data_IF_061602348788
#
_entry.id   IF_061602348788
#
_cell.length_a   1.000
_cell.length_b   1.000
_cell.length_c   1.000
_cell.angle_alpha   90.00
_cell.angle_beta   90.00
_cell.angle_gamma   90.00
#
_symmetry.space_group_name_H-M   'P 1'
#
loop_
_entity.id
_entity.type
_entity.pdbx_description
1 polymer ?
#
# COMPACT_ATOMS: atom_id res chain seq x y z
N UNK A 1 3.51 5.09 -0.08
CA UNK A 1 3.75 3.94 0.35
C UNK A 1 3.77 2.64 0.12
N UNK A 2 4.79 1.68 0.33
CA UNK A 2 4.66 0.59 0.41
C UNK A 2 4.97 -0.52 1.39
N UNK A 3 4.18 -1.73 0.80
CA UNK A 3 4.34 -2.41 1.95
C UNK A 3 4.17 -4.19 0.63
N UNK A 4 5.28 -5.17 1.49
CA UNK A 4 4.64 -6.70 1.14
C UNK A 4 3.90 -7.47 1.78
N UNK A 5 2.94 -7.84 0.98
CA UNK A 5 2.29 -9.35 1.15
C UNK A 5 2.57 -10.47 2.10
N UNK A 6 3.60 -10.62 1.76
CA UNK A 6 4.40 -11.95 2.07
C UNK A 6 5.14 -11.55 3.45
N UNK A 7 5.04 -10.42 4.10
CA UNK A 7 5.79 -9.37 5.38
C UNK A 7 4.48 -8.91 6.12
N UNK A 8 4.26 -9.23 7.03
CA UNK A 8 3.26 -8.75 7.71
C UNK A 8 4.16 -7.42 8.56
N UNK A 9 5.39 -7.34 8.96
CA UNK A 9 5.80 -6.19 9.78
C UNK A 9 5.91 -5.09 8.68
N UNK A 10 5.98 -5.50 7.65
CA UNK A 10 6.46 -4.11 6.51
C UNK A 10 4.82 -3.34 6.26
N UNK A 11 3.65 -4.09 6.53
CA UNK A 11 2.47 -3.56 6.98
C UNK A 11 2.72 -2.75 8.62
N UNK A 12 3.09 -3.36 9.06
CA UNK A 12 3.12 -2.56 10.40
C UNK A 12 3.77 -1.36 10.78
N UNK A 13 4.68 -1.32 9.74
CA UNK A 13 5.82 -0.41 9.41
C UNK A 13 5.49 0.86 8.58
N UNK A 14 4.08 1.00 8.21
CA UNK A 14 3.77 1.61 7.49
C UNK A 14 2.80 2.43 8.60
N UNK A 15 2.53 2.32 9.46
CA UNK A 15 1.85 3.48 10.69
C UNK A 15 2.35 3.75 11.62
N UNK A 16 3.46 2.72 11.97
CA UNK A 16 4.76 2.91 13.18
C UNK A 16 5.44 3.38 12.83
N UNK A 17 6.41 3.50 11.72
CA UNK A 17 7.64 4.24 11.42
C UNK A 17 7.20 5.19 10.06
N UNK A 18 6.72 4.75 8.93
CA UNK A 18 6.69 5.70 7.76
C UNK A 18 5.58 6.79 7.84
N UNK A 19 4.58 6.34 8.20
CA UNK A 19 3.59 7.82 8.57
C UNK A 19 4.00 8.45 9.46
N UNK A 20 4.61 8.15 11.12
CA UNK A 20 5.23 9.38 11.65
C UNK A 20 6.24 9.86 11.03
N UNK A 21 7.28 9.68 10.27
CA UNK A 21 8.45 9.68 9.94
C UNK A 21 7.98 11.06 8.66
N UNK A 22 7.03 10.24 8.08
CA UNK A 22 6.61 11.53 6.83
C UNK A 22 6.08 12.59 7.24
N UNK A 23 4.97 12.66 8.21
CA UNK A 23 4.44 13.83 8.72
C UNK A 23 5.40 14.48 9.94
N UNK A 24 6.62 13.71 10.31
CA UNK A 24 7.60 14.62 10.84
C UNK A 24 7.90 16.04 9.78
N UNK A 25 8.15 15.55 8.34
CA UNK A 25 8.96 16.56 7.14
C UNK A 25 7.82 17.19 6.32
N UNK A 26 6.61 16.78 6.43
CA UNK A 26 5.81 16.52 5.50
C UNK A 26 4.57 17.57 6.05
N UNK A 27 3.75 18.25 6.03
CA UNK A 27 2.43 18.81 6.25
C UNK A 27 1.29 17.90 6.83
N UNK A 28 0.30 17.93 7.38
CA UNK A 28 -0.67 17.14 7.16
C UNK A 28 -1.57 17.44 6.10
N UNK A 29 -1.58 18.55 5.20
CA UNK A 29 -2.18 18.35 4.56
C UNK A 29 -1.63 17.94 3.12
N UNK A 30 -0.59 17.44 3.01
CA UNK A 30 0.23 16.37 2.12
C UNK A 30 -0.12 14.65 2.07
N UNK A 31 -0.83 14.21 1.18
CA UNK A 31 -1.08 13.54 0.51
C UNK A 31 -0.44 12.08 0.26
N UNK A 32 -0.64 10.50 0.46
CA UNK A 32 -0.01 9.74 0.53
C UNK A 32 -0.90 8.85 -0.08
N UNK A 33 -0.36 7.91 -1.08
CA UNK A 33 -0.68 6.37 -1.19
C UNK A 33 -0.51 5.02 -0.79
N UNK A 34 -1.14 4.24 -0.62
CA UNK A 34 -0.70 2.67 -0.52
C UNK A 34 -0.26 2.08 -1.42
N UNK A 35 0.84 0.93 -1.65
CA UNK A 35 0.66 0.42 -2.72
C UNK A 35 0.85 -1.27 -2.06
N UNK A 36 0.15 -2.80 -1.85
CA UNK A 36 0.83 -3.90 -2.02
C UNK A 36 2.10 -4.24 -2.60
N UNK A 37 2.72 -4.44 -2.42
CA UNK A 37 3.92 -5.47 -3.33
C UNK A 37 3.97 -7.01 -3.46
N UNK A 38 4.24 -7.68 -4.01
CA UNK A 38 4.14 -9.02 -4.11
C UNK A 38 2.88 -9.92 -4.11
N UNK A 39 2.11 -9.49 -4.89
CA UNK A 39 0.88 -9.54 -4.72
C UNK A 39 0.90 -11.33 -4.78
N UNK A 40 1.52 -12.06 -5.85
CA UNK A 40 1.68 -13.24 -6.50
C UNK A 40 1.93 -14.54 -4.93
N UNK A 41 2.74 -13.82 -3.96
CA UNK A 41 2.93 -14.19 -2.73
C UNK A 41 1.66 -14.97 -2.33
N UNK A 42 0.89 -14.42 -2.32
CA UNK A 42 -0.69 -14.66 -1.36
C UNK A 42 -1.23 -15.55 -2.46
N UNK A 43 -0.78 -16.77 -2.35
CA UNK A 43 -1.77 -18.07 -2.76
C UNK A 43 -2.70 -18.02 -2.66
N UNK A 44 -3.93 -17.99 -4.04
CA UNK A 44 -5.33 -18.44 -3.41
C UNK A 44 -6.10 -17.62 -1.90
N UNK A 45 -5.64 -16.69 -2.17
CA UNK A 45 -6.26 -15.39 -0.70
C UNK A 45 -6.22 -16.48 0.59
N UNK A 46 -4.98 -17.45 0.43
CA UNK A 46 -4.96 -18.28 1.98
C UNK A 46 -4.13 -17.41 2.76
N UNK A 47 -4.73 -16.33 3.54
CA UNK A 47 -3.95 -15.89 4.45
C UNK A 47 -2.84 -16.65 5.93
N UNK A 48 -2.46 -17.13 5.76
CA UNK A 48 -1.54 -17.55 6.80
C UNK A 48 -0.82 -16.83 7.51
N UNK A 49 -1.54 -17.16 8.60
CA UNK A 49 -1.60 -15.66 9.83
C UNK A 49 -0.29 -15.61 10.19
N UNK A 50 0.30 -14.43 9.99
CA UNK A 50 1.88 -14.00 10.95
C UNK A 50 2.87 -14.35 10.18
N UNK A 51 2.29 -14.74 8.42
CA UNK A 51 3.20 -14.81 7.16
C UNK A 51 3.10 -14.15 6.26
N UNK A 52 1.85 -13.90 6.12
CA UNK A 52 0.96 -13.22 4.77
C UNK A 52 0.06 -12.12 5.70
N UNK A 53 -0.49 -10.99 4.48
CA UNK A 53 -0.93 -9.87 5.09
C UNK A 53 -2.20 -10.13 4.25
N UNK A 54 -3.34 -10.10 5.02
CA UNK A 54 -5.06 -10.52 4.66
C UNK A 54 -5.08 -8.83 3.99
N UNK A 55 -5.82 -9.26 2.60
CA UNK A 55 -6.00 -8.07 1.79
C UNK A 55 -6.65 -6.55 2.84
N UNK A 56 -7.66 -7.27 3.31
CA UNK A 56 -8.80 -6.51 4.35
C UNK A 56 -7.99 -5.90 5.55
N UNK A 57 -6.86 -6.39 6.16
CA UNK A 57 -6.26 -5.63 7.39
C UNK A 57 -5.60 -4.02 6.44
N UNK A 58 -5.08 -4.30 5.42
CA UNK A 58 -4.25 -3.27 4.39
C UNK A 58 -5.30 -2.33 3.68
N UNK A 59 -6.68 -2.87 3.91
CA UNK A 59 -7.71 -1.64 3.08
C UNK A 59 -7.94 -1.13 4.59
N UNK A 60 -8.41 -1.80 5.90
CA UNK A 60 -8.21 -1.38 7.22
C UNK A 60 -7.36 0.07 7.31
N UNK A 61 -6.46 -0.25 7.25
CA UNK A 61 -5.41 0.79 7.35
C UNK A 61 -5.32 2.10 6.27
N UNK A 62 -5.60 1.50 4.87
CA UNK A 62 -5.92 2.64 3.77
C UNK A 62 -7.22 3.39 4.80
N UNK A 63 -7.83 3.46 4.98
CA UNK A 63 -9.13 4.21 5.35
C UNK A 63 -8.87 4.58 6.73
N UNK A 64 -8.22 4.10 7.24
CA UNK A 64 -7.89 4.75 8.44
C UNK A 64 -7.12 5.79 8.71
N UNK A 65 -6.10 5.81 7.60
CA UNK A 65 -4.92 7.32 7.41
C UNK A 65 -5.41 7.77 6.61
N UNK A 66 -6.59 7.57 5.54
CA UNK A 66 -6.93 8.41 4.45
C UNK A 66 -5.75 8.44 3.83
N UNK A 67 -5.10 7.69 3.01
CA UNK A 67 -4.24 7.07 1.89
C UNK A 67 -5.19 8.25 0.75
N UNK A 68 -4.14 8.49 -0.35
CA UNK A 68 -4.87 8.79 -1.42
C UNK A 68 -5.16 8.13 -2.53
N UNK A 69 -6.60 8.02 -3.14
CA UNK A 69 -6.68 6.81 -4.50
C UNK A 69 -7.22 5.52 -3.90
N UNK A 70 -7.47 4.73 -4.33
CA UNK A 70 -7.88 3.26 -4.30
C UNK A 70 -6.64 2.62 -3.71
N UNK A 71 -7.02 1.37 -2.87
CA UNK A 71 -6.01 0.92 -2.60
C UNK A 71 -5.40 -0.03 -3.82
N UNK A 72 -4.42 0.01 -4.21
CA UNK A 72 -3.60 -0.76 -4.99
C UNK A 72 -2.99 -2.40 -4.55
N UNK A 73 -3.05 -3.24 -4.93
CA UNK A 73 -1.54 -4.67 -5.48
C UNK A 73 -1.03 -5.13 -6.48
N UNK A 74 0.09 -5.14 -6.53
CA UNK A 74 0.74 -5.23 -7.86
C UNK A 74 1.79 -6.15 -7.65
N UNK A 75 2.13 -7.37 -8.68
CA UNK A 75 3.52 -7.88 -8.57
C UNK A 75 3.92 -7.94 -9.99
N UNK A 76 5.26 -7.91 -9.97
CA UNK A 76 6.58 -7.38 -10.71
C UNK A 76 6.86 -8.59 -11.69
N UNK A 77 6.40 -9.58 -10.68
CA UNK A 77 7.08 -11.32 -10.87
C UNK A 77 5.91 -11.34 -11.66
N UNK A 78 4.43 -11.42 -11.17
CA UNK A 78 3.46 -11.74 -12.06
C UNK A 78 3.00 -11.20 -13.03
N UNK A 79 2.62 -9.75 -13.27
CA UNK A 79 2.70 -8.54 -14.33
C UNK A 79 3.76 -7.32 -14.33
N UNK A 80 3.90 -7.30 -15.29
CA UNK A 80 5.39 -6.07 -14.74
C UNK A 80 4.49 -5.10 -15.32
N UNK A 81 3.24 -5.07 -16.16
CA UNK A 81 2.72 -4.11 -17.21
C UNK A 81 1.71 -3.47 -15.96
N UNK A 82 1.11 -4.30 -15.56
CA UNK A 82 0.16 -4.13 -14.16
C UNK A 82 0.51 -3.67 -13.11
N UNK A 83 2.01 -3.93 -12.98
CA UNK A 83 2.57 -3.21 -11.68
C UNK A 83 2.86 -2.04 -12.12
N UNK A 84 3.74 -1.42 -13.34
CA UNK A 84 3.85 -0.25 -14.19
C UNK A 84 2.18 0.63 -14.21
N UNK A 85 1.08 0.27 -14.62
CA UNK A 85 -0.30 0.81 -14.07
C UNK A 85 -0.69 1.20 -12.74
N UNK A 86 -0.40 0.22 -11.85
CA UNK A 86 -0.58 0.45 -10.17
C UNK A 86 0.08 1.89 -10.58
N UNK A 87 1.15 2.02 -10.48
CA UNK A 87 2.08 3.28 -10.24
C UNK A 87 1.57 4.57 -11.16
N UNK A 88 1.25 4.10 -11.90
CA UNK A 88 0.31 5.56 -13.48
C UNK A 88 -1.12 6.23 -12.48
N UNK A 89 -1.76 4.87 -12.00
CA UNK A 89 -2.67 5.31 -11.18
C UNK A 89 -2.53 6.21 -9.77
N UNK A 90 -1.26 5.34 -9.09
CA UNK A 90 -1.26 6.56 -8.07
C UNK A 90 -0.39 7.88 -8.18
N UNK A 91 0.24 7.80 -9.15
CA UNK A 91 0.24 9.59 -9.16
C UNK A 91 -0.76 10.12 -10.07
N UNK A 92 -1.49 9.94 -10.70
CA UNK A 92 -2.50 10.31 -10.95
C UNK A 92 -3.34 10.95 -9.69
N UNK A 93 -4.23 9.95 -9.17
CA UNK A 93 -4.09 9.82 -8.41
C UNK A 93 -4.05 11.45 -7.03
N UNK A 94 -2.48 11.14 -6.79
CA UNK A 94 -2.03 11.99 -6.14
C UNK A 94 -1.57 13.89 -6.68
N UNK A 95 -1.78 13.59 -7.46
CA UNK A 95 -1.02 15.35 -8.57
C UNK A 95 -3.17 15.79 -8.78
N UNK A 96 -4.18 15.18 -8.97
CA UNK A 96 -5.79 15.18 -9.43
C UNK A 96 -6.43 14.92 -8.70
N UNK A 97 -6.20 14.16 -7.86
CA UNK A 97 -7.79 13.87 -6.87
C UNK A 97 -7.30 14.02 -5.58
N UNK A 98 -6.10 14.33 -5.10
CA UNK A 98 -5.76 14.94 -3.70
C UNK A 98 -6.94 16.28 -3.24
N UNK A 99 -7.80 16.09 -2.52
CA UNK A 99 -8.36 17.19 -1.91
C UNK A 99 -8.00 17.31 -0.43
#
# INVERSE_FOLDING_TARGET
>A
MCYATDDPDSLNNVWRVWIPEFRRYYPASTGFCLLGLKRDTRLDEMTVDGVTVAKERAKILHERFEFCGDYLECSVEENPQHARHCMDLLITDALYNWR
#
